data_IF_462324861965
#
_entry.id   IF_462324861965
#
_cell.length_a   1.000
_cell.length_b   1.000
_cell.length_c   1.000
_cell.angle_alpha   90.00
_cell.angle_beta   90.00
_cell.angle_gamma   90.00
#
_symmetry.space_group_name_H-M   'P 1'
#
loop_
_entity.id
_entity.type
_entity.pdbx_description
1 polymer ?
#
# COMPACT_ATOMS: atom_id res chain seq x y z
N UNK A 1 -25.35 11.55 4.17
CA UNK A 1 -25.40 11.34 2.71
C UNK A 1 -25.02 9.84 2.16
N UNK A 2 -25.70 9.54 1.29
CA UNK A 2 -25.25 8.52 1.35
C UNK A 2 -24.43 7.96 0.23
N UNK A 3 -23.14 7.08 1.40
CA UNK A 3 -21.76 6.98 0.16
C UNK A 3 -21.78 6.43 -1.06
N UNK A 4 -21.20 7.17 -1.81
CA UNK A 4 -21.26 6.87 -3.46
C UNK A 4 -20.74 4.88 -3.46
N UNK A 5 -20.94 4.31 -4.42
CA UNK A 5 -20.17 2.97 -4.26
C UNK A 5 -19.24 2.91 -4.37
N UNK A 6 -17.87 2.58 -3.91
CA UNK A 6 -16.56 2.57 -4.53
C UNK A 6 -16.67 1.59 -6.10
N UNK A 7 -16.32 2.88 -6.69
CA UNK A 7 -16.13 2.57 -7.98
C UNK A 7 -15.07 1.58 -8.97
N UNK A 8 -14.24 0.27 -8.03
CA UNK A 8 -13.20 -0.58 -7.68
C UNK A 8 -13.40 -1.92 -7.28
N UNK A 9 -13.27 -2.93 -7.49
CA UNK A 9 -13.46 -3.82 -7.49
C UNK A 9 -12.72 -3.82 -5.93
N UNK A 10 -12.72 -4.23 -4.69
CA UNK A 10 -11.76 -4.50 -3.74
C UNK A 10 -10.44 -5.59 -3.77
N UNK A 11 -11.05 -6.17 -4.45
CA UNK A 11 -9.85 -7.59 -5.31
C UNK A 11 -8.65 -6.60 -6.30
N UNK A 12 -9.39 -6.09 -6.96
CA UNK A 12 -8.30 -5.12 -7.55
C UNK A 12 -7.28 -4.20 -6.97
N UNK A 13 -8.14 -3.48 -5.84
CA UNK A 13 -7.31 -2.73 -5.19
C UNK A 13 -6.19 -3.58 -4.31
N UNK A 14 -6.45 -4.60 -3.60
CA UNK A 14 -5.45 -5.36 -3.06
C UNK A 14 -4.41 -5.89 -3.60
N UNK A 15 -5.24 -6.47 -4.97
CA UNK A 15 -3.90 -6.67 -5.98
C UNK A 15 -2.61 -5.50 -6.14
N UNK A 16 -3.19 -4.46 -6.48
CA UNK A 16 -2.57 -2.87 -7.02
C UNK A 16 -1.58 -2.98 -5.41
N UNK A 17 -2.17 -3.44 -4.15
CA UNK A 17 -1.11 -3.03 -3.14
C UNK A 17 -0.05 -3.90 -3.28
N UNK A 18 -0.38 -5.29 -3.71
CA UNK A 18 0.97 -6.41 -3.43
C UNK A 18 2.00 -5.77 -4.36
N UNK A 19 1.08 -5.74 -5.67
CA UNK A 19 2.38 -5.69 -7.15
C UNK A 19 2.73 -4.71 -6.92
N UNK A 20 2.53 -3.37 -6.05
CA UNK A 20 3.34 -2.24 -6.17
C UNK A 20 4.93 -2.20 -4.76
N UNK A 21 4.26 -3.04 -4.05
CA UNK A 21 5.26 -3.15 -2.87
C UNK A 21 6.01 -4.04 -3.65
N UNK A 22 5.53 -5.51 -4.15
CA UNK A 22 6.56 -5.99 -4.62
C UNK A 22 7.11 -5.47 -5.86
N UNK A 23 6.96 -4.73 -6.40
CA UNK A 23 7.92 -3.24 -7.27
C UNK A 23 9.02 -2.84 -6.62
N UNK A 24 8.80 -2.50 -5.59
CA UNK A 24 9.49 -1.33 -4.46
C UNK A 24 10.70 -2.48 -3.94
N UNK A 25 10.30 -3.88 -3.50
CA UNK A 25 11.29 -4.73 -3.03
C UNK A 25 12.36 -5.11 -3.87
N UNK A 26 11.84 -5.51 -5.38
CA UNK A 26 12.73 -5.42 -6.26
C UNK A 26 13.63 -4.25 -6.81
N UNK A 27 13.06 -3.23 -6.89
CA UNK A 27 13.58 -2.04 -6.79
C UNK A 27 14.85 -1.94 -5.99
N UNK A 28 14.40 -2.26 -4.48
CA UNK A 28 15.98 -1.85 -3.46
C UNK A 28 16.55 -2.99 -3.32
N UNK A 29 16.05 -4.23 -4.18
CA UNK A 29 16.91 -5.57 -3.63
C UNK A 29 18.62 -4.90 -4.06
N UNK A 30 19.13 -5.45 -2.80
CA UNK A 30 20.60 -5.40 -3.24
C UNK A 30 21.03 -3.83 -2.62
N UNK A 31 20.39 -3.11 -2.37
CA UNK A 31 20.50 -1.51 -2.25
C UNK A 31 20.27 -1.06 -0.78
N UNK A 32 21.38 -0.27 -0.60
CA UNK A 32 21.43 0.15 0.92
C UNK A 32 21.00 2.02 0.77
N UNK A 33 20.49 2.32 1.95
CA UNK A 33 20.46 3.88 2.43
C UNK A 33 21.07 4.49 0.78
N UNK A 34 22.57 4.68 1.27
CA UNK A 34 23.66 5.58 0.46
C UNK A 34 23.16 5.71 -0.81
N UNK A 35 23.29 4.10 -1.53
CA UNK A 35 22.87 3.65 -3.15
C UNK A 35 21.53 4.55 -3.16
N UNK A 36 20.23 4.25 -2.80
CA UNK A 36 18.85 4.83 -3.01
C UNK A 36 19.31 6.09 -2.98
N UNK A 37 19.82 7.08 -2.25
CA UNK A 37 20.15 8.13 -2.10
C UNK A 37 20.17 8.70 -3.49
N UNK A 38 21.56 7.86 -3.89
CA UNK A 38 22.24 8.55 -5.05
C UNK A 38 21.51 8.31 -6.35
N UNK A 39 20.46 7.26 -6.29
CA UNK A 39 19.82 6.59 -7.63
C UNK A 39 18.15 7.62 -7.84
N UNK A 40 18.78 8.61 -8.36
CA UNK A 40 17.35 9.49 -9.32
C UNK A 40 15.84 8.13 -9.37
N UNK A 41 16.62 7.82 -10.36
CA UNK A 41 15.75 6.72 -11.05
C UNK A 41 15.17 5.53 -10.21
N UNK A 42 15.77 5.07 -9.51
CA UNK A 42 14.79 4.02 -8.24
C UNK A 42 14.60 4.63 -7.39
N UNK A 43 14.83 6.40 -6.62
CA UNK A 43 13.58 6.74 -6.12
C UNK A 43 12.51 7.41 -6.94
N UNK A 44 12.54 7.73 -7.72
CA UNK A 44 11.36 8.10 -8.36
C UNK A 44 10.26 6.61 -8.96
N UNK A 45 10.55 5.81 -9.32
CA UNK A 45 10.15 4.30 -9.24
C UNK A 45 9.17 3.74 -7.94
N UNK A 46 10.48 4.39 -6.80
CA UNK A 46 9.55 3.68 -5.59
C UNK A 46 8.74 4.85 -4.95
N UNK A 47 8.82 6.06 -5.39
CA UNK A 47 7.55 7.44 -4.79
C UNK A 47 6.71 7.05 -5.77
N UNK A 48 6.88 6.27 -7.07
CA UNK A 48 5.09 6.35 -7.89
C UNK A 48 4.67 5.07 -7.78
N UNK A 49 5.30 4.05 -6.86
CA UNK A 49 4.87 2.75 -6.74
C UNK A 49 4.35 2.67 -4.87
N UNK A 50 4.87 3.60 -4.22
CA UNK A 50 4.33 4.51 -3.25
C UNK A 50 2.66 5.08 -2.96
N UNK A 51 2.72 5.84 -4.03
CA UNK A 51 1.68 6.88 -4.47
C UNK A 51 0.33 6.05 -5.17
N UNK A 52 1.23 5.14 -5.79
CA UNK A 52 -0.05 4.11 -6.34
C UNK A 52 -0.73 2.75 -4.93
N UNK A 53 0.01 2.46 -4.25
CA UNK A 53 -0.59 1.94 -2.76
C UNK A 53 -1.22 2.73 -2.35
N UNK A 54 -0.80 4.08 -1.93
CA UNK A 54 -2.04 5.05 -1.19
C UNK A 54 -3.23 5.66 -1.81
N UNK A 55 -3.08 5.43 -3.41
CA UNK A 55 -4.36 5.47 -3.71
C UNK A 55 -5.21 4.39 -3.87
N UNK A 56 -4.74 3.18 -4.24
CA UNK A 56 -5.47 1.73 -3.89
C UNK A 56 -5.87 1.78 -2.42
N UNK A 57 -4.95 1.73 -1.09
CA UNK A 57 -5.90 2.01 -0.12
C UNK A 57 -7.04 3.18 -0.32
N UNK A 58 -6.72 4.13 -0.37
CA UNK A 58 -7.75 5.24 -0.50
C UNK A 58 -8.92 4.95 -1.32
N UNK A 59 -9.07 3.90 -2.59
CA UNK A 59 -10.05 3.44 -2.92
C UNK A 59 -10.97 1.87 -2.12
N UNK A 60 -10.17 1.83 -1.32
CA UNK A 60 -11.19 1.01 -0.44
C UNK A 60 -11.60 1.46 0.29
N UNK A 61 -11.75 2.63 0.64
CA UNK A 61 -12.36 3.42 1.28
C UNK A 61 -13.06 2.90 3.17
N UNK A 62 -14.29 2.59 3.32
CA UNK A 62 -14.83 2.17 4.34
C UNK A 62 -14.57 0.80 4.00
N UNK A 63 -14.71 -0.27 3.51
CA UNK A 63 -14.64 -1.37 3.11
C UNK A 63 -12.97 -2.07 3.66
N UNK A 64 -11.90 -0.79 3.74
CA UNK A 64 -10.23 -1.13 4.29
C UNK A 64 -10.54 -1.63 5.82
N UNK A 65 -11.22 -1.14 6.34
CA UNK A 65 -11.87 -1.89 8.16
C UNK A 65 -11.91 -3.46 8.08
N UNK A 66 -12.97 -3.34 7.00
CA UNK A 66 -13.91 -4.82 6.86
C UNK A 66 -12.69 -6.26 6.53
N UNK A 67 -12.13 -5.49 5.68
CA UNK A 67 -11.56 -6.03 4.82
C UNK A 67 -9.81 -6.80 5.45
N UNK A 68 -9.26 -5.72 6.27
CA UNK A 68 -7.92 -6.03 7.02
C UNK A 68 -8.22 -5.96 8.38
N UNK A 69 -9.13 -6.56 9.16
CA UNK A 69 -9.16 -6.31 10.57
C UNK A 69 -8.33 -6.65 11.42
N UNK A 70 -7.50 -6.11 12.36
CA UNK A 70 -6.59 -6.42 13.12
C UNK A 70 -5.77 -4.85 13.25
N UNK A 71 -5.31 -4.22 12.85
CA UNK A 71 -4.94 -3.21 12.39
C UNK A 71 -5.39 -1.94 12.99
N UNK A 72 -4.68 -0.96 13.98
CA UNK A 72 -5.13 0.09 14.37
C UNK A 72 -5.62 0.79 13.09
N UNK A 73 -6.94 0.81 12.64
CA UNK A 73 -7.04 1.34 11.61
C UNK A 73 -7.08 3.18 11.45
N UNK A 74 -6.81 3.48 12.60
CA UNK A 74 -6.51 4.87 12.89
C UNK A 74 -5.01 5.48 12.49
N UNK A 75 -4.18 4.04 12.93
CA UNK A 75 -2.79 4.29 12.56
C UNK A 75 -2.56 3.83 11.09
N UNK A 76 -3.39 3.03 9.95
CA UNK A 76 -3.66 2.31 8.63
C UNK A 76 -4.11 4.08 7.88
N UNK A 77 -4.74 4.69 8.58
CA UNK A 77 -4.87 5.50 7.76
C UNK A 77 -4.19 6.51 8.23
N UNK A 78 -3.52 6.55 8.85
CA UNK A 78 -2.13 7.40 9.79
C UNK A 78 -1.14 6.42 8.80
N UNK A 79 -0.67 5.23 8.22
CA UNK A 79 0.27 5.16 7.58
C UNK A 79 -0.28 5.74 5.91
N UNK A 80 -1.50 5.75 5.32
CA UNK A 80 -1.69 5.96 4.01
C UNK A 80 -1.72 7.58 3.67
N UNK A 81 -2.01 8.06 5.25
CA UNK A 81 -1.69 9.57 5.40
C UNK A 81 -0.08 10.12 5.82
N UNK A 82 0.35 8.79 6.59
CA UNK A 82 2.04 9.35 6.73
C UNK A 82 2.74 8.95 5.07
N UNK A 83 2.34 7.93 4.37
CA UNK A 83 2.58 7.74 3.22
C UNK A 83 2.68 9.07 2.32
N UNK A 84 0.93 9.65 2.51
CA UNK A 84 0.78 10.78 1.80
C UNK A 84 1.60 11.73 2.04
N UNK A 85 1.94 11.93 3.55
CA UNK A 85 2.45 13.05 4.01
C UNK A 85 3.94 13.06 4.10
N UNK A 86 4.81 11.82 3.59
CA UNK A 86 5.74 11.56 3.03
C UNK A 86 6.15 12.11 1.62
N UNK A 87 4.90 11.76 0.91
CA UNK A 87 4.64 12.08 -0.09
C UNK A 87 5.58 14.06 -0.50
N UNK A 88 4.16 14.65 0.25
CA UNK A 88 4.16 15.75 0.29
C UNK A 88 5.27 16.75 0.71
N UNK A 89 6.11 16.11 1.46
CA UNK A 89 7.65 16.35 2.34
C UNK A 89 8.20 14.96 1.11
N UNK A 90 9.23 15.22 0.17
CA UNK A 90 9.76 15.10 -0.48
C UNK A 90 10.89 14.83 -0.04
N UNK A 91 11.00 13.82 1.46
CA UNK A 91 11.87 13.81 2.23
C UNK A 91 12.75 11.98 1.42
N UNK A 92 13.37 11.64 1.15
CA UNK A 92 14.57 10.52 0.94
C UNK A 92 14.45 9.71 2.12
N UNK A 93 14.59 10.46 3.47
CA UNK A 93 14.36 9.22 4.44
C UNK A 93 13.24 8.51 4.68
N UNK A 94 12.36 9.39 4.93
CA UNK A 94 10.82 9.05 5.07
C UNK A 94 10.14 8.17 4.02
N UNK A 95 10.91 7.99 2.90
CA UNK A 95 10.33 7.45 1.47
C UNK A 95 11.14 6.22 1.36
N UNK A 96 12.31 6.08 2.11
CA UNK A 96 13.14 4.90 2.72
C UNK A 96 12.01 3.92 3.63
N UNK A 97 12.18 4.89 4.66
CA UNK A 97 11.68 3.98 5.45
C UNK A 97 10.01 3.47 4.98
N UNK A 98 9.51 4.25 4.44
CA UNK A 98 7.84 3.32 3.88
C UNK A 98 8.40 2.21 3.11
N UNK A 99 9.24 2.48 1.85
CA UNK A 99 9.81 1.77 1.05
C UNK A 99 9.79 0.49 1.68
N UNK A 100 10.57 0.17 2.95
CA UNK A 100 11.54 -0.88 3.50
C UNK A 100 10.18 -1.61 4.98
N UNK A 101 9.71 -0.77 5.04
CA UNK A 101 8.80 -1.43 6.70
C UNK A 101 7.45 -1.19 6.62
N UNK A 102 6.54 -0.19 6.24
CA UNK A 102 4.90 0.29 6.01
C UNK A 102 4.13 0.10 5.24
N UNK A 103 4.84 -0.47 3.48
CA UNK A 103 4.26 -0.38 2.33
C UNK A 103 4.12 -2.08 2.25
N UNK A 104 5.78 -2.86 3.28
CA UNK A 104 5.74 -4.30 2.61
C UNK A 104 4.86 -4.90 3.82
N UNK A 105 4.41 -4.58 5.49
CA UNK A 105 3.63 -4.68 6.35
C UNK A 105 2.29 -4.51 5.45
N UNK A 106 1.88 -3.70 4.82
CA UNK A 106 0.37 -2.94 4.45
C UNK A 106 0.42 -4.50 3.47
N UNK A 107 1.34 -4.95 2.62
CA UNK A 107 1.30 -5.93 1.76
C UNK A 107 0.78 -7.12 2.12
N UNK A 108 1.74 -7.37 3.26
CA UNK A 108 0.69 -8.77 3.99
C UNK A 108 -0.34 -8.64 4.57
N UNK A 109 -1.03 -7.79 4.82
CA UNK A 109 -2.23 -7.54 5.69
C UNK A 109 -3.24 -7.32 4.12
N UNK A 110 -3.52 -7.03 2.74
CA UNK A 110 -3.57 -7.02 1.59
C UNK A 110 -3.96 -8.48 1.12
N UNK A 111 -2.38 -9.65 1.01
CA UNK A 111 -2.91 -10.45 1.23
C UNK A 111 -4.01 -11.39 2.15
N UNK A 112 -3.71 -11.25 3.03
CA UNK A 112 -4.55 -12.25 3.76
C UNK A 112 -6.05 -11.36 3.46
N UNK A 113 -6.66 -10.26 3.35
CA UNK A 113 -7.68 -9.38 2.60
C UNK A 113 -8.06 -10.20 1.87
N UNK A 114 -7.06 -10.21 0.83
CA UNK A 114 -7.50 -11.21 -0.73
C UNK A 114 -7.92 -12.83 -0.38
N UNK A 115 -7.09 -13.19 0.42
CA UNK A 115 -7.58 -14.12 0.56
C UNK A 115 -9.09 -14.96 1.25
N UNK A 116 -9.25 -13.73 2.26
CA UNK A 116 -10.59 -13.98 2.99
C UNK A 116 -11.61 -13.53 1.80
N UNK A 117 -11.81 -12.66 0.60
CA UNK A 117 -12.50 -12.49 -0.36
C UNK A 117 -12.69 -13.94 -0.83
N UNK A 118 -11.96 -13.97 -1.80
CA UNK A 118 -11.64 -15.84 -2.50
C UNK A 118 -12.40 -16.55 -1.92
N UNK A 119 -12.24 -16.77 -0.80
CA UNK A 119 -12.91 -18.01 0.71
C UNK A 119 -13.99 -17.49 0.62
N UNK A 120 -14.80 -16.10 0.81
CA UNK A 120 -16.28 -16.35 0.76
C UNK A 120 -16.94 -16.14 -0.17
N UNK A 121 -16.36 -16.38 -1.53
CA UNK A 121 -17.09 -16.00 -2.53
C UNK A 121 -16.92 -17.85 -3.00
N UNK A 122 -16.22 -18.49 -2.73
CA UNK A 122 -16.20 -19.89 -2.80
C UNK A 122 -17.60 -20.86 -1.78
N UNK A 123 -17.88 -20.54 -0.74
CA UNK A 123 -19.20 -20.60 0.23
C UNK A 123 -20.41 -20.27 -0.10
N UNK A 124 -20.89 -19.80 -1.56
CA UNK A 124 -21.64 -19.45 -2.16
C UNK A 124 -22.46 -20.27 -3.03
N UNK A 125 -22.10 -22.14 -3.32
CA UNK A 125 -22.84 -22.59 -4.23
C UNK A 125 -23.35 -24.42 -3.76
#
# INVERSE_FOLDING_TARGET
MPSRPPRHDPADCLTDIIDNAERIERYLAGMDRAAFEADGRTRDAVERCVERVCEAVHRLGDRAEALMPGDPWGDIRGTGNRLRHAYDRVDPDVIWAAARHEVPALAADARRALERLEDSDSDGG
#
